data_IF_985435319909
#
_entry.id   IF_985435319909
#
_cell.length_a   1.000
_cell.length_b   1.000
_cell.length_c   1.000
_cell.angle_alpha   90.00
_cell.angle_beta   90.00
_cell.angle_gamma   90.00
#
_symmetry.space_group_name_H-M   'P 1'
#
loop_
_entity.id
_entity.type
_entity.pdbx_description
1 polymer ?
#
# COMPACT_ATOMS: atom_id res chain seq x y z
N UNK A 1 -1.80 28.80 -12.77
CA UNK A 1 -1.01 28.43 -11.33
C UNK A 1 0.14 29.35 -11.27
N UNK A 2 0.21 30.00 -9.93
CA UNK A 2 1.79 30.67 -10.11
C UNK A 2 2.55 29.42 -9.13
N UNK A 3 3.54 29.03 -9.29
CA UNK A 3 4.42 28.52 -8.74
C UNK A 3 5.00 29.00 -7.69
N UNK A 4 4.87 29.08 -6.55
CA UNK A 4 5.29 29.94 -5.59
C UNK A 4 6.80 29.82 -5.57
N UNK A 5 7.24 30.61 -5.07
CA UNK A 5 9.21 30.66 -5.21
C UNK A 5 8.97 29.79 -3.52
N UNK A 6 9.72 28.57 -4.18
CA UNK A 6 9.79 27.79 -3.30
C UNK A 6 11.27 27.91 -2.38
N UNK A 7 11.57 27.43 -1.38
CA UNK A 7 12.88 27.38 -0.39
C UNK A 7 13.55 26.33 -1.61
N UNK A 8 15.19 26.69 -1.26
CA UNK A 8 16.14 25.94 -1.96
C UNK A 8 15.71 24.58 -1.70
N UNK A 9 15.63 23.52 -2.82
CA UNK A 9 16.46 22.31 -2.05
C UNK A 9 17.18 21.70 -2.25
N UNK A 10 17.44 20.54 -1.32
CA UNK A 10 18.65 19.91 -0.64
C UNK A 10 18.86 18.82 -1.99
N UNK A 11 20.08 18.36 -2.07
CA UNK A 11 20.40 17.48 -2.48
C UNK A 11 20.56 15.79 -1.61
N UNK A 12 20.67 14.89 -2.10
CA UNK A 12 20.08 13.68 -0.92
C UNK A 12 21.87 13.52 -0.25
N UNK A 13 22.73 13.91 -0.65
CA UNK A 13 23.93 14.03 0.64
C UNK A 13 23.54 14.96 2.01
N UNK A 14 22.84 15.99 1.64
CA UNK A 14 22.91 17.09 2.56
C UNK A 14 21.20 16.71 2.98
N UNK A 15 20.62 15.94 2.76
CA UNK A 15 19.89 15.39 3.12
C UNK A 15 19.66 15.34 4.80
N UNK A 16 18.63 15.61 6.30
CA UNK A 16 18.54 14.36 7.05
C UNK A 16 18.67 13.14 6.87
N UNK A 17 19.75 12.60 7.25
CA UNK A 17 19.41 10.90 7.84
C UNK A 17 18.11 10.20 7.41
N UNK A 18 17.50 10.22 8.08
CA UNK A 18 16.35 9.47 8.05
C UNK A 18 15.35 9.91 7.02
N UNK A 19 16.26 11.04 5.67
CA UNK A 19 15.12 11.23 4.50
C UNK A 19 16.05 10.24 2.89
N UNK A 20 17.46 10.05 4.15
CA UNK A 20 18.55 9.25 2.56
C UNK A 20 18.08 8.08 2.34
N UNK A 21 16.63 7.45 2.58
CA UNK A 21 15.95 6.01 1.93
C UNK A 21 16.02 5.77 0.47
N UNK A 22 16.84 6.61 -0.78
CA UNK A 22 16.74 6.16 -1.79
C UNK A 22 17.85 7.01 -2.77
N UNK A 23 18.99 6.26 -2.65
CA UNK A 23 20.62 6.80 -2.96
C UNK A 23 20.17 6.91 -4.99
N UNK A 24 19.37 6.58 -5.62
CA UNK A 24 19.04 6.83 -6.42
C UNK A 24 18.26 7.86 -7.01
N UNK A 25 17.62 8.68 -6.04
CA UNK A 25 17.32 9.59 -6.11
C UNK A 25 18.38 10.69 -5.70
N UNK A 26 18.31 11.48 -6.47
CA UNK A 26 19.74 12.65 -6.14
C UNK A 26 19.46 13.91 -5.57
N UNK A 27 18.30 14.72 -5.99
CA UNK A 27 17.92 16.13 -5.87
C UNK A 27 16.36 16.19 -5.36
N UNK A 28 15.82 17.41 -5.27
CA UNK A 28 14.75 17.79 -5.15
C UNK A 28 14.02 17.27 -3.51
N UNK A 29 14.84 17.19 -2.60
CA UNK A 29 14.25 17.42 -1.06
C UNK A 29 13.88 18.41 -0.89
N UNK A 30 13.42 18.41 -0.25
CA UNK A 30 12.19 19.66 0.91
C UNK A 30 13.55 19.79 2.05
N UNK A 31 13.81 21.12 2.64
CA UNK A 31 14.65 21.26 4.08
C UNK A 31 13.60 21.25 4.97
N UNK A 32 14.34 21.09 6.19
CA UNK A 32 13.25 20.84 7.40
C UNK A 32 12.51 21.93 7.44
N UNK A 33 10.86 21.63 7.61
CA UNK A 33 10.11 22.95 7.86
C UNK A 33 9.23 22.91 9.17
N UNK A 34 8.52 23.73 9.50
CA UNK A 34 7.70 23.77 10.40
C UNK A 34 6.28 23.13 9.38
N UNK A 35 4.93 22.81 10.30
CA UNK A 35 3.78 22.45 9.58
C UNK A 35 2.97 23.39 8.30
N UNK A 36 2.73 24.57 8.93
CA UNK A 36 2.79 25.82 7.80
C UNK A 36 3.72 25.68 6.62
N UNK A 37 5.29 25.51 6.40
CA UNK A 37 5.87 24.67 5.22
C UNK A 37 5.58 24.15 4.48
N UNK A 38 5.46 22.76 5.33
CA UNK A 38 4.95 21.70 5.03
C UNK A 38 3.45 21.71 3.88
N UNK A 39 2.73 22.30 4.47
CA UNK A 39 1.42 22.38 3.92
C UNK A 39 1.62 23.69 2.53
N UNK A 40 2.56 24.75 2.59
CA UNK A 40 2.97 25.02 1.32
C UNK A 40 3.94 24.54 0.51
N UNK A 41 4.10 23.59 0.63
CA UNK A 41 5.11 22.28 -0.39
C UNK A 41 4.06 22.09 -1.02
N UNK A 42 3.13 22.07 -0.76
CA UNK A 42 1.48 21.54 -2.11
C UNK A 42 1.63 22.45 -3.22
N UNK A 43 2.42 23.46 -3.33
CA UNK A 43 2.21 24.81 -4.06
C UNK A 43 3.89 25.06 -4.91
N UNK A 44 4.61 24.28 -4.64
CA UNK A 44 5.82 24.01 -5.52
C UNK A 44 6.01 22.66 -5.91
N UNK A 45 7.31 22.76 -7.09
CA UNK A 45 8.03 21.54 -7.36
C UNK A 45 8.98 20.88 -6.15
N UNK A 46 9.14 20.01 -6.04
CA UNK A 46 9.68 19.13 -5.43
C UNK A 46 9.85 17.20 -5.30
N UNK A 47 10.83 16.25 -4.83
CA UNK A 47 10.35 15.18 -5.41
C UNK A 47 9.49 13.99 -4.38
N UNK A 48 8.92 14.78 -3.40
CA UNK A 48 8.06 14.04 -3.07
C UNK A 48 6.16 14.30 -3.73
N UNK A 49 6.24 15.45 -4.30
CA UNK A 49 5.01 16.09 -5.04
C UNK A 49 4.10 15.09 -5.34
N UNK A 50 4.67 14.44 -6.47
CA UNK A 50 4.16 13.22 -7.19
C UNK A 50 3.46 12.13 -5.84
N UNK A 51 3.86 11.31 -5.02
CA UNK A 51 3.71 10.77 -3.78
C UNK A 51 2.75 11.35 -2.60
N UNK A 52 2.38 12.94 -3.07
CA UNK A 52 1.55 13.33 -2.15
C UNK A 52 0.12 13.59 -3.01
N UNK A 53 0.30 13.81 -4.36
CA UNK A 53 -1.20 13.89 -5.27
C UNK A 53 -1.62 12.37 -5.30
N UNK A 54 -0.73 11.61 -5.38
CA UNK A 54 -0.80 10.06 -5.37
C UNK A 54 -2.09 9.40 -5.17
N UNK A 55 -2.56 9.97 -3.79
CA UNK A 55 -3.29 9.47 -3.08
C UNK A 55 -2.72 7.86 -1.97
N UNK A 56 -3.42 7.96 -0.54
CA UNK A 56 -2.84 7.21 0.15
C UNK A 56 -1.95 7.14 1.26
N UNK A 57 -1.10 7.79 1.32
CA UNK A 57 0.01 8.16 2.81
C UNK A 57 -0.04 9.93 2.22
N UNK A 58 -0.89 10.43 2.06
CA UNK A 58 -0.63 11.98 2.06
C UNK A 58 -0.03 13.03 3.22
N UNK A 59 -0.53 12.28 4.63
CA UNK A 59 -0.09 12.68 6.07
C UNK A 59 1.59 12.31 5.79
N UNK A 60 2.04 11.32 5.79
CA UNK A 60 3.31 10.99 5.52
C UNK A 60 4.48 11.82 4.96
N UNK A 61 3.90 11.99 3.78
CA UNK A 61 4.56 12.16 2.43
C UNK A 61 4.78 14.12 2.45
N UNK A 62 3.39 14.19 3.04
CA UNK A 62 3.68 15.95 3.57
C UNK A 62 4.28 15.97 4.56
N UNK A 63 4.67 15.58 5.60
CA UNK A 63 5.10 16.30 6.82
C UNK A 63 6.44 15.32 7.00
N UNK A 64 6.67 14.32 6.16
CA UNK A 64 8.22 13.99 6.59
C UNK A 64 9.26 14.90 6.72
N UNK A 65 9.39 15.77 6.38
CA UNK A 65 10.21 16.81 6.51
C UNK A 65 9.99 17.69 7.31
N UNK A 66 9.01 17.56 8.62
CA UNK A 66 8.36 18.31 9.60
C UNK A 66 10.00 18.39 10.58
N UNK A 67 10.18 19.76 10.78
CA UNK A 67 11.01 20.66 11.91
C UNK A 67 11.58 19.23 12.89
N UNK A 68 10.68 18.60 13.64
CA UNK A 68 10.65 17.74 14.80
C UNK A 68 11.19 16.58 14.10
N UNK A 69 11.90 16.31 13.17
CA UNK A 69 12.89 15.60 12.69
C UNK A 69 12.45 13.90 12.74
N UNK A 70 13.38 13.39 13.09
CA UNK A 70 12.89 11.84 13.23
C UNK A 70 12.00 10.92 13.66
N UNK A 71 11.46 11.42 14.87
CA UNK A 71 10.63 10.76 15.64
C UNK A 71 9.33 11.24 15.27
N UNK A 72 9.14 12.78 14.28
CA UNK A 72 7.78 12.81 13.88
C UNK A 72 7.92 12.20 12.40
N UNK A 73 8.71 12.17 11.58
CA UNK A 73 9.28 11.01 10.31
C UNK A 73 8.84 9.73 10.96
N UNK A 74 9.03 9.17 12.14
CA UNK A 74 8.97 7.26 12.27
C UNK A 74 7.44 7.43 13.01
N UNK A 75 7.13 8.17 13.68
CA UNK A 75 5.24 8.13 13.51
C UNK A 75 4.84 8.33 12.59
N UNK A 76 4.68 9.44 11.30
CA UNK A 76 4.13 9.24 10.23
C UNK A 76 4.31 7.84 9.27
N UNK A 77 5.21 6.98 9.33
CA UNK A 77 5.58 5.86 8.67
C UNK A 77 5.04 4.85 9.66
N UNK A 78 4.58 5.22 10.59
CA UNK A 78 4.13 4.04 10.85
C UNK A 78 2.70 3.94 11.04
N UNK A 79 2.06 5.49 10.92
CA UNK A 79 0.72 5.66 10.54
C UNK A 79 -0.01 5.10 8.88
N UNK A 80 1.21 5.68 8.45
CA UNK A 80 1.21 5.18 6.86
C UNK A 80 1.03 3.61 6.84
N UNK A 81 2.43 2.99 7.66
CA UNK A 81 1.92 1.33 7.89
C UNK A 81 0.86 0.83 7.74
N UNK A 82 0.10 1.61 9.41
CA UNK A 82 -1.09 1.16 9.29
C UNK A 82 -2.11 1.13 8.76
N UNK A 83 -2.19 2.28 7.66
CA UNK A 83 -2.99 2.48 6.88
C UNK A 83 -3.03 1.25 5.77
N UNK A 84 -1.76 0.75 4.99
CA UNK A 84 -1.83 -0.39 4.64
C UNK A 84 -1.84 -1.59 5.12
N UNK A 85 -1.68 -1.82 6.52
CA UNK A 85 -2.08 -3.14 7.07
C UNK A 85 -3.51 -3.08 7.10
N UNK A 86 -4.39 -1.91 7.11
CA UNK A 86 -5.66 -2.02 7.49
C UNK A 86 -6.57 -2.76 5.96
N UNK A 87 -5.90 -1.41 5.00
CA UNK A 87 -6.80 -1.68 4.06
C UNK A 87 -6.40 -3.24 3.34
N UNK A 88 -5.02 -4.40 3.76
CA UNK A 88 -4.89 -5.65 3.41
C UNK A 88 -5.65 -6.32 3.96
N UNK A 89 -6.05 -5.97 5.53
CA UNK A 89 -7.10 -6.93 6.32
C UNK A 89 -8.28 -6.83 6.41
N UNK A 90 -8.74 -5.61 6.01
CA UNK A 90 -10.08 -5.09 5.31
C UNK A 90 -10.73 -5.71 4.81
N UNK A 91 -9.96 -5.62 3.58
CA UNK A 91 -10.03 -5.85 2.05
C UNK A 91 -10.37 -7.18 1.69
N UNK A 92 -9.88 -7.94 2.34
CA UNK A 92 -9.62 -9.23 2.46
C UNK A 92 -10.52 -9.91 3.54
N UNK A 93 -11.15 -9.85 4.27
CA UNK A 93 -11.76 -10.10 5.28
C UNK A 93 -13.86 -10.97 4.24
N UNK A 94 -13.63 -9.55 3.69
CA UNK A 94 -15.45 -10.04 3.08
C UNK A 94 -14.64 -10.97 1.43
N UNK A 95 -13.91 -11.01 1.23
CA UNK A 95 -13.56 -12.39 -0.17
C UNK A 95 -13.82 -13.41 1.09
N UNK A 96 -12.88 -13.95 1.78
CA UNK A 96 -13.13 -14.69 3.09
C UNK A 96 -14.30 -15.31 3.16
N UNK A 97 -15.14 -14.00 4.04
CA UNK A 97 -16.62 -14.30 3.92
C UNK A 97 -17.30 -14.73 3.05
N UNK A 98 -17.71 -14.20 1.86
CA UNK A 98 -18.20 -14.60 0.43
C UNK A 98 -17.64 -15.66 -0.12
N UNK A 99 -16.27 -16.24 -0.26
CA UNK A 99 -15.78 -17.37 -0.28
C UNK A 99 -16.35 -18.73 0.46
N UNK A 100 -16.58 -18.46 1.69
CA UNK A 100 -17.47 -19.46 2.41
C UNK A 100 -18.62 -19.06 2.95
N UNK A 101 -18.98 -18.92 2.76
CA UNK A 101 -20.98 -18.26 2.48
C UNK A 101 -21.38 -19.19 2.97
N UNK A 102 -21.21 -20.69 2.33
CA UNK A 102 -22.17 -21.82 2.67
C UNK A 102 -21.20 -22.60 3.60
N UNK A 103 -20.05 -22.28 4.27
CA UNK A 103 -19.32 -23.70 5.41
C UNK A 103 -19.33 -22.75 6.18
N UNK A 104 -20.41 -23.38 7.79
CA UNK A 104 -21.06 -22.45 8.51
C UNK A 104 -19.50 -22.46 9.51
N UNK A 105 -18.75 -23.53 9.62
CA UNK A 105 -17.43 -23.63 11.27
C UNK A 105 -16.39 -22.91 10.17
N UNK A 106 -15.71 -23.71 8.67
CA UNK A 106 -14.69 -22.95 8.28
C UNK A 106 -14.63 -21.13 8.03
N UNK A 107 -16.02 -20.86 7.68
CA UNK A 107 -15.52 -19.41 7.93
C UNK A 107 -15.27 -18.36 8.66
N UNK A 108 -15.75 -18.42 10.18
CA UNK A 108 -15.56 -18.01 11.05
C UNK A 108 -14.13 -18.14 11.77
N UNK A 109 -14.08 -19.40 11.47
CA UNK A 109 -12.34 -19.99 11.58
C UNK A 109 -11.09 -19.72 10.59
N UNK A 110 -11.78 -19.15 9.32
CA UNK A 110 -10.53 -18.63 8.42
C UNK A 110 -10.84 -17.40 8.52
N UNK A 111 -12.26 -16.55 9.14
CA UNK A 111 -11.91 -15.18 9.34
C UNK A 111 -11.20 -14.94 10.52
N UNK A 112 -11.54 -15.94 11.34
CA UNK A 112 -10.44 -15.20 12.94
C UNK A 112 -8.86 -15.78 12.50
N UNK A 113 -8.80 -16.91 11.82
CA UNK A 113 -7.09 -16.94 11.37
C UNK A 113 -6.59 -15.91 10.36
N UNK A 114 -6.89 -15.71 9.71
CA UNK A 114 -6.61 -14.26 8.74
C UNK A 114 -6.47 -13.42 9.60
N UNK A 115 -7.69 -12.73 10.54
CA UNK A 115 -7.02 -11.59 11.41
C UNK A 115 -6.01 -11.87 12.49
N UNK A 116 -5.94 -12.93 12.78
CA UNK A 116 -4.40 -13.19 13.33
C UNK A 116 -3.69 -12.98 12.89
N UNK A 117 -3.49 -13.50 11.34
CA UNK A 117 -2.04 -13.73 10.95
C UNK A 117 -2.19 -12.18 9.85
N UNK A 118 -2.88 -11.61 10.02
CA UNK A 118 -3.02 -9.55 9.98
C UNK A 118 -2.09 -9.53 11.06
N UNK A 119 -2.93 -9.53 12.05
CA UNK A 119 -2.13 -9.11 13.26
C UNK A 119 -0.27 -8.83 13.35
N UNK A 120 -0.27 -10.34 13.14
CA UNK A 120 1.47 -10.60 13.29
C UNK A 120 2.03 -9.90 12.41
N UNK A 121 1.33 -10.10 10.58
CA UNK A 121 1.63 -9.60 9.74
C UNK A 121 2.31 -7.69 9.88
N UNK A 122 1.31 -6.84 10.72
CA UNK A 122 1.27 -5.97 10.88
C UNK A 122 2.41 -5.65 11.76
N UNK A 123 2.27 -6.19 13.02
CA UNK A 123 3.31 -5.96 13.68
C UNK A 123 4.55 -6.12 13.35
N UNK A 124 5.30 -7.06 12.64
CA UNK A 124 6.31 -7.62 11.83
C UNK A 124 6.57 -6.15 10.30
N UNK A 125 5.75 -5.82 9.77
CA UNK A 125 5.75 -4.21 9.11
C UNK A 125 6.00 -3.40 9.54
N UNK A 126 5.26 -2.97 11.03
CA UNK A 126 5.66 -1.62 11.88
C UNK A 126 7.08 -1.64 12.42
N UNK A 127 7.89 -2.86 12.73
CA UNK A 127 8.63 -3.15 13.19
C UNK A 127 10.03 -3.25 12.12
N UNK A 128 9.63 -3.60 10.51
CA UNK A 128 10.70 -4.19 9.63
C UNK A 128 11.72 -3.08 9.86
N UNK A 129 13.23 -3.71 9.33
CA UNK A 129 14.42 -2.23 9.38
C UNK A 129 14.12 -2.10 7.94
N UNK A 130 13.50 -2.74 6.76
CA UNK A 130 14.13 -2.68 5.31
C UNK A 130 12.66 -2.73 4.49
N UNK A 131 12.17 -2.23 3.89
CA UNK A 131 11.03 -2.35 2.51
C UNK A 131 11.28 -3.59 2.44
N UNK A 132 12.29 -5.04 1.94
CA UNK A 132 12.17 -5.91 1.80
C UNK A 132 11.56 -6.99 2.40
N UNK A 133 11.74 -6.45 4.08
CA UNK A 133 11.54 -7.30 5.14
C UNK A 133 9.76 -6.98 5.25
N UNK A 134 9.14 -5.49 4.79
CA UNK A 134 7.98 -5.32 4.71
C UNK A 134 7.39 -5.96 3.55
N UNK A 135 7.50 -6.31 2.39
CA UNK A 135 7.36 -7.31 1.52
C UNK A 135 6.86 -8.71 1.81
N UNK A 136 8.12 -9.09 2.38
CA UNK A 136 7.78 -10.35 3.29
C UNK A 136 6.77 -10.62 4.35
N UNK A 137 6.75 -9.61 5.13
CA UNK A 137 5.08 -9.52 6.07
C UNK A 137 3.92 -9.36 5.24
N UNK A 138 4.06 -9.08 4.33
CA UNK A 138 2.90 -8.82 3.59
C UNK A 138 2.79 -10.46 2.60
N UNK A 139 3.70 -10.82 2.61
CA UNK A 139 4.12 -11.77 1.31
C UNK A 139 2.61 -12.88 1.94
N UNK A 140 2.98 -13.03 3.31
CA UNK A 140 2.28 -14.25 4.31
C UNK A 140 0.52 -14.08 4.00
N UNK A 141 0.07 -12.53 4.10
CA UNK A 141 -1.26 -12.08 3.58
C UNK A 141 -1.85 -12.52 2.37
N UNK A 142 -0.68 -12.08 1.12
CA UNK A 142 -0.81 -12.52 0.20
C UNK A 142 -0.86 -14.06 -0.61
N UNK A 143 -0.33 -14.94 0.27
CA UNK A 143 -0.26 -16.42 0.05
C UNK A 143 -1.24 -17.22 1.29
N UNK A 144 -1.86 -16.60 2.19
CA UNK A 144 -3.20 -16.91 2.38
C UNK A 144 -4.36 -16.13 1.57
N UNK A 145 -4.75 -15.46 0.69
CA UNK A 145 -5.51 -14.92 0.16
C UNK A 145 -5.42 -16.24 -1.23
N UNK A 146 -4.29 -16.20 -1.84
CA UNK A 146 -4.54 -16.80 -2.85
C UNK A 146 -4.55 -18.50 -2.89
N UNK A 147 -4.23 -19.36 -1.61
CA UNK A 147 -5.66 -20.22 -0.93
C UNK A 147 -6.56 -20.01 -1.22
N UNK A 148 -7.38 -19.32 -1.05
CA UNK A 148 -8.60 -18.85 -1.01
C UNK A 148 -9.11 -18.54 -2.28
N UNK A 149 -8.38 -17.98 -3.03
CA UNK A 149 -8.67 -18.41 -4.58
C UNK A 149 -8.65 -19.19 -5.37
N UNK A 150 -7.61 -20.04 -4.87
CA UNK A 150 -7.45 -21.49 -5.54
C UNK A 150 -8.93 -22.31 -5.02
N UNK A 151 -8.99 -22.11 -3.55
CA UNK A 151 -9.92 -23.14 -2.83
C UNK A 151 -11.89 -22.35 -4.02
N UNK A 152 -11.65 -21.23 -4.57
CA UNK A 152 -13.14 -20.59 -5.14
C UNK A 152 -12.53 -21.17 -6.62
N UNK A 153 -11.58 -21.58 -6.67
CA UNK A 153 -11.01 -21.67 -8.72
C UNK A 153 -11.41 -23.01 -8.49
N UNK A 154 -10.89 -24.05 -7.74
CA UNK A 154 -11.84 -25.49 -7.57
C UNK A 154 -12.77 -25.83 -7.18
N UNK A 155 -13.84 -24.78 -6.96
CA UNK A 155 -15.12 -25.43 -6.75
C UNK A 155 -15.31 -25.40 -5.31
N UNK A 156 -14.49 -25.32 -4.66
CA UNK A 156 -14.80 -25.42 -3.08
C UNK A 156 -15.26 -24.45 -2.48
N UNK A 157 -15.32 -23.10 -3.01
CA UNK A 157 -15.70 -21.57 -2.46
C UNK A 157 -16.79 -21.29 -3.70
N UNK A 158 -17.71 -20.36 -2.87
CA UNK A 158 -18.76 -19.46 -3.65
C UNK A 158 -18.44 -17.94 -3.78
N UNK A 159 -19.26 -17.21 -4.64
CA UNK A 159 -19.20 -15.86 -4.80
C UNK A 159 -19.96 -15.62 -6.08
N UNK A 160 -19.71 -14.22 -6.38
CA UNK A 160 -20.07 -13.44 -7.60
C UNK A 160 -19.41 -14.33 -8.99
N UNK A 161 -20.31 -14.39 -9.95
CA UNK A 161 -19.34 -14.40 -11.72
C UNK A 161 -18.29 -13.39 -11.70
N UNK A 162 -16.87 -13.83 -11.83
CA UNK A 162 -16.02 -12.88 -12.31
C UNK A 162 -15.11 -12.16 -11.21
N UNK A 163 -15.74 -12.01 -9.76
CA UNK A 163 -14.93 -11.19 -8.68
C UNK A 163 -13.14 -11.72 -8.63
N UNK A 164 -13.74 -13.43 -8.69
CA UNK A 164 -12.27 -13.85 -8.63
C UNK A 164 -11.09 -13.43 -9.78
N UNK A 165 -11.32 -13.19 -11.15
CA UNK A 165 -10.42 -12.45 -11.59
C UNK A 165 -10.08 -10.81 -10.76
N UNK A 166 -11.38 -10.30 -10.68
CA UNK A 166 -10.62 -9.02 -9.99
C UNK A 166 -9.71 -9.13 -8.47
N UNK A 167 -9.98 -9.69 -7.83
CA UNK A 167 -8.95 -10.17 -6.92
C UNK A 167 -7.42 -10.72 -7.65
N UNK A 168 -7.51 -11.95 -8.47
CA UNK A 168 -6.46 -12.08 -9.44
C UNK A 168 -5.26 -10.97 -9.32
N UNK A 169 -6.68 -10.06 -10.04
CA UNK A 169 -5.83 -8.61 -10.46
C UNK A 169 -4.83 -7.99 -9.39
N UNK A 170 -5.69 -7.46 -8.19
CA UNK A 170 -5.42 -6.86 -7.18
C UNK A 170 -4.25 -7.25 -6.61
N UNK A 171 -4.32 -8.97 -6.40
CA UNK A 171 -2.87 -8.86 -5.94
C UNK A 171 -1.87 -8.92 -6.67
N UNK A 172 -2.10 -9.15 -8.17
CA UNK A 172 -1.00 -8.91 -8.88
C UNK A 172 0.00 -7.26 -9.35
N UNK A 173 -1.53 -6.12 -9.23
CA UNK A 173 -0.86 -4.99 -8.93
C UNK A 173 -0.50 -5.00 -7.98
N UNK A 174 -0.83 -4.84 -6.64
CA UNK A 174 0.02 -4.98 -5.25
C UNK A 174 1.60 -5.47 -5.30
N UNK A 175 1.50 -6.83 -5.98
CA UNK A 175 2.71 -7.53 -5.51
C UNK A 175 3.21 -6.95 -6.69
N UNK A 176 3.27 -6.71 -7.96
CA UNK A 176 4.29 -6.13 -9.04
C UNK A 176 4.62 -4.26 -8.48
N UNK A 177 3.67 -3.70 -7.69
CA UNK A 177 4.49 -2.37 -7.05
C UNK A 177 4.72 -2.61 -5.75
N UNK A 178 4.95 -3.80 -4.96
CA UNK A 178 5.83 -3.89 -3.87
C UNK A 178 7.08 -3.70 -4.66
N UNK A 179 7.25 -5.19 -5.59
CA UNK A 179 8.55 -5.49 -6.68
C UNK A 179 9.27 -4.68 -6.83
N UNK A 180 8.54 -3.77 -8.26
CA UNK A 180 9.29 -2.07 -8.36
C UNK A 180 9.64 -1.55 -7.23
N UNK A 181 8.89 -1.07 -5.78
CA UNK A 181 9.64 -0.22 -5.44
C UNK A 181 10.51 -0.97 -4.66
N UNK A 182 11.05 -2.47 -4.11
CA UNK A 182 12.19 -2.80 -3.57
C UNK A 182 13.25 -3.15 -4.42
N UNK A 183 12.92 -3.42 -5.72
CA UNK A 183 14.14 -2.74 -6.83
C UNK A 183 14.77 -1.77 -7.36
N UNK A 184 13.77 -0.65 -6.79
CA UNK A 184 13.98 0.77 -7.52
C UNK A 184 14.42 1.02 -8.48
N UNK A 185 13.13 0.33 -9.30
CA UNK A 185 12.67 0.67 -10.96
C UNK A 185 12.01 1.88 -11.25
N UNK A 186 12.25 2.67 -12.39
CA UNK A 186 13.26 2.77 -13.00
C UNK A 186 14.27 3.47 -12.55
N UNK A 187 14.29 4.47 -11.66
CA UNK A 187 15.54 5.16 -10.73
C UNK A 187 17.03 4.64 -10.69
N UNK A 188 17.45 2.94 -10.34
CA UNK A 188 18.54 2.93 -10.16
C UNK A 188 18.85 2.24 -11.92
N UNK A 189 17.98 2.49 -12.99
CA UNK A 189 19.10 2.44 -13.92
C UNK A 189 19.37 3.96 -14.59
N UNK A 190 18.84 4.96 -14.17
CA UNK A 190 19.08 5.44 -14.52
C UNK A 190 19.20 7.28 -13.27
N UNK A 191 20.23 7.07 -12.14
CA UNK A 191 19.99 7.93 -11.22
C UNK A 191 19.52 9.28 -11.62
N UNK A 192 19.07 10.00 -10.91
CA UNK A 192 18.54 11.56 -10.72
C UNK A 192 17.51 11.86 -12.14
N UNK A 193 17.94 10.99 -12.81
CA UNK A 193 16.43 11.22 -14.01
C UNK A 193 15.23 11.12 -13.65
N UNK A 194 14.51 10.41 -12.74
CA UNK A 194 13.29 9.99 -11.91
C UNK A 194 13.22 11.18 -10.57
N UNK A 195 13.93 11.47 -10.31
CA UNK A 195 13.96 12.55 -8.76
C UNK A 195 12.64 13.07 -8.84
N UNK A 196 12.27 13.74 -9.91
CA UNK A 196 10.76 14.02 -9.35
C UNK A 196 9.50 13.79 -9.65
N UNK A 197 9.90 12.49 -11.02
CA UNK A 197 8.48 12.04 -11.10
C UNK A 197 8.80 10.73 -12.37
N UNK A 198 8.18 8.96 -11.80
CA UNK A 198 8.57 7.84 -12.45
C UNK A 198 9.97 7.09 -11.52
N UNK A 199 9.48 7.78 -10.61
CA UNK A 199 10.50 6.78 -9.51
C UNK A 199 10.18 5.45 -8.95
N UNK A 200 10.30 4.28 -8.59
CA UNK A 200 9.92 3.45 -8.16
C UNK A 200 8.08 3.05 -7.01
N UNK A 201 8.39 4.47 -6.29
CA UNK A 201 7.87 4.76 -4.40
C UNK A 201 6.49 5.39 -5.75
N UNK A 202 6.70 5.77 -6.39
CA UNK A 202 5.57 6.87 -7.01
C UNK A 202 4.56 5.96 -7.93
N UNK A 203 5.14 5.04 -8.48
CA UNK A 203 4.60 3.76 -9.73
C UNK A 203 4.16 3.01 -8.59
N UNK A 204 4.37 2.22 -7.26
CA UNK A 204 4.08 1.78 -6.25
C UNK A 204 2.66 1.99 -5.92
N UNK A 205 2.59 3.43 -5.60
CA UNK A 205 1.15 4.03 -5.08
C UNK A 205 0.21 4.39 -6.54
N UNK A 206 0.78 4.28 -7.55
CA UNK A 206 -0.41 4.01 -8.39
C UNK A 206 -0.86 3.17 -8.62
N UNK A 207 -0.41 1.62 -8.56
CA UNK A 207 -0.28 0.40 -9.03
C UNK A 207 -1.14 -0.10 -7.20
N UNK A 208 -1.16 0.57 -6.28
CA UNK A 208 -1.75 0.48 -5.01
C UNK A 208 -2.72 0.93 -5.35
N UNK A 209 -3.33 1.88 -5.79
CA UNK A 209 -4.66 2.91 -6.33
C UNK A 209 -5.15 1.55 -7.06
N UNK A 210 -4.84 1.38 -8.24
CA UNK A 210 -5.23 0.23 -9.36
C UNK A 210 -5.46 -0.83 -8.21
N UNK A 211 -4.59 -1.32 -7.90
CA UNK A 211 -5.38 -2.80 -6.65
C UNK A 211 -7.04 -2.42 -5.46
N UNK A 212 -6.58 -1.09 -5.09
CA UNK A 212 -7.94 -0.80 -4.47
C UNK A 212 -8.81 -0.46 -4.95
N UNK A 213 -8.68 -0.43 -6.64
CA UNK A 213 -10.19 -0.29 -7.81
C UNK A 213 -10.70 -1.16 -7.97
N UNK A 214 -9.37 -2.86 -8.47
CA UNK A 214 -10.17 -4.42 -8.30
C UNK A 214 -10.24 -4.68 -7.33
N UNK A 215 -10.15 -4.48 -5.73
CA UNK A 215 -10.68 -4.73 -4.88
C UNK A 215 -12.42 -4.66 -4.67
N UNK A 216 -12.40 -3.38 -4.75
CA UNK A 216 -13.71 -2.62 -5.02
C UNK A 216 -14.38 -3.36 -6.06
N UNK A 217 -14.27 -3.36 -7.26
CA UNK A 217 -15.06 -4.38 -8.50
C UNK A 217 -15.22 -5.94 -8.53
N UNK A 218 -14.29 -6.02 -7.36
CA UNK A 218 -14.79 -7.37 -7.01
C UNK A 218 -15.56 -7.61 -5.93
N UNK A 219 -15.44 -6.96 -4.96
CA UNK A 219 -15.86 -7.28 -3.58
C UNK A 219 -17.47 -6.75 -3.43
N UNK A 220 -17.76 -5.58 -4.45
CA UNK A 220 -18.96 -5.30 -4.47
C UNK A 220 -19.99 -6.44 -4.53
N UNK A 221 -20.13 -6.48 -6.17
CA UNK A 221 -20.74 -7.70 -6.85
C UNK A 221 -20.41 -9.03 -5.83
N UNK A 222 -19.07 -9.54 -5.03
CA UNK A 222 -18.94 -10.45 -4.49
C UNK A 222 -20.26 -10.09 -2.99
N UNK A 223 -20.30 -9.25 -2.16
CA UNK A 223 -21.36 -9.06 -1.36
C UNK A 223 -22.72 -9.11 -1.29
N UNK A 224 -23.03 -8.25 -2.18
CA UNK A 224 -23.97 -8.35 -3.41
C UNK A 224 -24.98 -10.13 -3.45
N UNK A 225 -23.92 -10.68 -3.92
CA UNK A 225 -24.06 -11.73 -4.45
C UNK A 225 -24.62 -12.69 -3.22
N UNK A 226 -23.75 -12.84 -1.98
CA UNK A 226 -24.32 -13.14 -0.73
C UNK A 226 -25.02 -12.84 -0.06
N UNK A 227 -25.79 -11.65 -0.05
CA UNK A 227 -27.09 -11.26 0.53
C UNK A 227 -28.34 -11.88 -0.47
N UNK A 228 -27.63 -12.47 -1.46
CA UNK A 228 -29.46 -12.54 -2.04
C UNK A 228 -28.80 -14.70 -2.51
N UNK A 229 -27.76 -14.81 -2.06
CA UNK A 229 -27.32 -16.49 -2.40
C UNK A 229 -28.26 -17.45 -1.02
N UNK A 230 -28.83 -18.22 -1.61
CA UNK A 230 -28.95 -19.38 -0.14
C UNK A 230 -28.41 -21.12 -0.61
N UNK A 231 -28.04 -21.21 -0.10
CA UNK A 231 -26.72 -22.42 0.37
C UNK A 231 -27.68 -23.66 0.66
N UNK A 232 -27.23 -24.49 -0.30
CA UNK A 232 -28.17 -25.90 0.15
C UNK A 232 -28.06 -26.48 1.59
N UNK A 233 -28.80 -26.78 2.12
CA UNK A 233 -29.05 -27.52 3.33
C UNK A 233 -27.50 -28.80 2.97
N UNK A 234 -26.91 -28.75 3.89
CA UNK A 234 -25.99 -30.10 4.46
C UNK A 234 -26.43 -30.92 4.19
#
# INVERSE_FOLDING_TARGET
>A
MAFLAGPRLLDWASSPPHLQFNKFVLTGYRPASSGSGCLRSLFYMHNELGNIYTHGSVLYHLFMCHKGGSPVYTRLLALDMCGVCLINTLGALPIIHCTLACRPWLRPAALLGYTLLSGVAGWRALTAPSTSARLRAFGWQAGARLLVFGARGAGLGSGAPGSLRCYLRMDALALLGGLVNVARLPERWVPGRFDYWGNSHQIMHLLSVGSILQLHAGVVPDLLWAARHTCLPD
#
